data_IF_857543908544
#
_entry.id   IF_857543908544
#
_cell.length_a   1.000
_cell.length_b   1.000
_cell.length_c   1.000
_cell.angle_alpha   90.00
_cell.angle_beta   90.00
_cell.angle_gamma   90.00
#
_symmetry.space_group_name_H-M   'P 1'
#
loop_
_entity.id
_entity.type
_entity.pdbx_description
1 polymer ?
#
# COMPACT_ATOMS: atom_id res chain seq x y z
N UNK A 1 67.44 -24.32 62.44
CA UNK A 1 66.72 -23.28 63.00
C UNK A 1 65.71 -22.58 61.42
N UNK A 2 64.69 -22.38 61.43
CA UNK A 2 64.01 -21.76 60.75
C UNK A 2 62.98 -22.41 59.43
N UNK A 3 61.41 -22.15 59.56
CA UNK A 3 60.85 -22.88 59.18
C UNK A 3 60.35 -21.52 58.46
N UNK A 4 59.15 -21.47 57.51
CA UNK A 4 58.23 -22.16 56.87
C UNK A 4 58.20 -21.44 55.23
N UNK A 5 56.96 -22.07 54.86
CA UNK A 5 55.81 -21.28 54.01
C UNK A 5 56.06 -21.91 52.28
N UNK A 6 54.56 -22.76 52.09
CA UNK A 6 54.03 -22.90 50.80
C UNK A 6 52.94 -21.98 50.71
N UNK A 7 53.03 -21.57 49.71
CA UNK A 7 51.16 -21.38 48.53
C UNK A 7 51.81 -20.07 47.60
N UNK A 8 51.07 -20.92 46.22
CA UNK A 8 50.97 -20.12 45.26
C UNK A 8 50.33 -20.81 44.08
N UNK A 9 49.14 -21.62 43.57
CA UNK A 9 47.84 -21.37 43.07
C UNK A 9 48.38 -20.57 41.64
N UNK A 10 48.16 -21.18 40.36
CA UNK A 10 48.20 -20.62 38.93
C UNK A 10 47.38 -21.66 38.24
N UNK A 11 45.82 -21.51 37.96
CA UNK A 11 45.02 -22.01 37.69
C UNK A 11 44.15 -21.17 36.47
N UNK A 12 44.46 -21.45 35.30
CA UNK A 12 44.51 -20.99 34.25
C UNK A 12 42.63 -19.61 34.02
N UNK A 13 43.14 -18.23 33.64
CA UNK A 13 41.95 -17.26 33.37
C UNK A 13 41.29 -18.04 31.91
N UNK A 14 40.84 -18.97 31.50
CA UNK A 14 40.23 -19.58 31.02
C UNK A 14 38.51 -19.98 30.74
N UNK A 15 38.15 -20.21 31.87
CA UNK A 15 36.53 -20.09 32.05
C UNK A 15 35.34 -19.69 32.33
N UNK A 16 35.90 -18.22 31.90
CA UNK A 16 35.10 -17.06 33.11
C UNK A 16 34.08 -16.08 31.98
N UNK A 17 34.64 -16.63 30.41
CA UNK A 17 33.79 -15.79 29.80
C UNK A 17 33.09 -16.37 28.96
N UNK A 18 31.91 -17.19 28.89
CA UNK A 18 31.50 -18.38 28.04
C UNK A 18 30.14 -18.64 28.45
N UNK A 19 29.81 -17.73 29.56
CA UNK A 19 28.35 -17.80 29.67
C UNK A 19 27.51 -16.25 29.42
N UNK A 20 26.34 -16.58 29.45
CA UNK A 20 25.24 -15.62 29.23
C UNK A 20 25.41 -14.70 27.34
N UNK A 21 24.51 -15.51 26.61
CA UNK A 21 23.93 -14.60 25.89
C UNK A 21 23.34 -15.85 25.19
N UNK A 22 22.53 -16.67 25.75
CA UNK A 22 20.58 -16.93 25.41
C UNK A 22 19.88 -16.23 25.26
N UNK A 23 19.82 -15.39 24.24
CA UNK A 23 18.37 -14.71 23.56
C UNK A 23 17.41 -15.45 23.62
N UNK A 24 16.95 -15.35 24.93
CA UNK A 24 15.51 -16.27 24.80
C UNK A 24 14.42 -15.78 23.66
N UNK A 25 14.67 -15.85 22.44
CA UNK A 25 13.87 -15.24 21.29
C UNK A 25 12.18 -15.66 22.19
N UNK A 26 11.58 -15.07 22.83
CA UNK A 26 10.41 -14.78 23.32
C UNK A 26 9.46 -14.57 21.66
N UNK A 27 8.98 -15.70 21.31
CA UNK A 27 7.97 -15.93 19.90
C UNK A 27 7.12 -15.01 20.53
N UNK A 28 6.81 -13.71 20.13
CA UNK A 28 5.59 -13.04 20.71
C UNK A 28 4.76 -13.56 19.46
N UNK A 29 3.37 -14.60 19.78
CA UNK A 29 2.49 -14.84 19.24
C UNK A 29 1.75 -14.36 18.05
N UNK A 30 1.74 -14.97 17.17
CA UNK A 30 1.01 -15.04 16.12
C UNK A 30 -0.74 -14.00 16.24
N UNK A 31 -0.73 -12.58 15.27
CA UNK A 31 -2.21 -12.06 15.34
C UNK A 31 -2.40 -12.85 13.79
N UNK A 32 -4.26 -13.33 14.14
CA UNK A 32 -4.60 -13.64 12.73
C UNK A 32 -5.90 -12.40 12.03
N UNK A 33 -5.53 -12.22 11.07
CA UNK A 33 -6.91 -11.42 10.25
C UNK A 33 -7.99 -12.11 9.62
N UNK A 34 -8.88 -12.20 9.48
CA UNK A 34 -9.80 -13.10 9.26
C UNK A 34 -11.02 -12.01 8.78
N UNK A 35 -11.96 -12.24 8.18
CA UNK A 35 -13.84 -11.99 7.78
C UNK A 35 -14.76 -12.48 8.74
N UNK A 36 -15.71 -11.10 9.45
CA UNK A 36 -16.74 -11.23 9.99
C UNK A 36 -17.64 -11.77 9.24
N UNK A 37 -18.71 -11.82 9.49
CA UNK A 37 -20.12 -11.79 9.18
C UNK A 37 -20.95 -10.85 8.49
N UNK A 38 -20.20 -9.82 8.35
CA UNK A 38 -20.51 -8.56 7.48
C UNK A 38 -20.00 -7.89 6.54
N UNK A 39 -18.32 -8.91 6.46
CA UNK A 39 -17.30 -8.51 5.30
C UNK A 39 -16.54 -8.09 5.89
N UNK A 40 -16.45 -7.59 7.26
CA UNK A 40 -15.68 -6.80 8.09
C UNK A 40 -14.31 -7.48 8.10
N UNK A 41 -13.27 -6.65 8.67
CA UNK A 41 -12.08 -7.52 8.69
C UNK A 41 -11.77 -7.14 10.47
N UNK A 42 -11.38 -8.46 10.79
CA UNK A 42 -11.03 -8.21 12.06
C UNK A 42 -9.82 -8.37 12.38
N UNK A 43 -9.06 -8.20 13.03
CA UNK A 43 -7.39 -8.72 13.91
C UNK A 43 -7.48 -9.20 15.26
N UNK A 44 -6.96 -10.23 15.43
CA UNK A 44 -7.44 -11.06 17.09
C UNK A 44 -6.26 -12.20 17.43
N UNK A 45 -5.98 -12.15 18.45
CA UNK A 45 -5.16 -13.53 18.84
C UNK A 45 -5.54 -14.88 18.50
N UNK A 46 -6.48 -15.34 18.23
CA UNK A 46 -7.53 -16.47 17.61
C UNK A 46 -8.20 -16.28 16.56
N UNK A 47 -8.12 -17.17 15.55
CA UNK A 47 -9.46 -17.31 14.79
C UNK A 47 -10.78 -17.83 15.52
N UNK A 48 -11.83 -17.68 15.48
CA UNK A 48 -13.12 -18.00 16.30
C UNK A 48 -13.25 -19.18 14.37
N UNK A 49 -13.78 -20.18 15.43
CA UNK A 49 -14.30 -21.61 14.45
C UNK A 49 -15.27 -21.28 13.39
N UNK A 50 -16.35 -20.61 13.80
CA UNK A 50 -17.56 -20.23 12.98
C UNK A 50 -16.76 -19.82 11.49
N UNK A 51 -15.66 -18.33 11.90
CA UNK A 51 -14.86 -17.93 10.73
C UNK A 51 -13.37 -18.88 9.96
N UNK A 52 -13.17 -19.49 10.97
CA UNK A 52 -11.96 -20.01 10.64
C UNK A 52 -12.18 -20.83 8.93
N UNK A 53 -13.36 -21.38 8.53
CA UNK A 53 -13.26 -22.46 7.64
C UNK A 53 -13.57 -21.44 6.57
N UNK A 54 -13.63 -19.81 6.24
CA UNK A 54 -13.17 -18.91 5.38
C UNK A 54 -11.98 -18.17 5.00
N UNK A 55 -11.13 -19.50 5.31
CA UNK A 55 -9.82 -18.89 5.13
C UNK A 55 -9.72 -17.74 6.10
N UNK A 56 -8.33 -17.41 6.49
CA UNK A 56 -7.75 -16.35 7.18
C UNK A 56 -6.01 -15.85 7.49
N UNK A 57 -6.08 -14.95 7.41
CA UNK A 57 -4.04 -14.99 6.95
C UNK A 57 -3.49 -14.97 8.90
N UNK A 58 -2.49 -15.08 8.42
CA UNK A 58 -1.45 -15.40 9.98
C UNK A 58 -0.46 -14.25 9.67
N UNK A 59 -0.13 -13.25 10.78
CA UNK A 59 0.87 -12.06 10.94
C UNK A 59 1.35 -12.24 12.35
N UNK A 60 3.03 -11.22 11.92
CA UNK A 60 3.77 -11.69 12.46
C UNK A 60 3.69 -10.05 13.33
N UNK A 61 4.83 -9.96 14.24
CA UNK A 61 5.33 -9.02 15.06
C UNK A 61 5.07 -7.58 14.32
N UNK A 62 5.28 -7.48 13.28
CA UNK A 62 5.05 -6.37 12.30
C UNK A 62 4.05 -6.14 11.56
N UNK A 63 2.96 -6.79 11.80
CA UNK A 63 1.86 -7.22 10.88
C UNK A 63 1.58 -7.74 9.38
N UNK A 64 2.95 -7.88 9.28
CA UNK A 64 3.06 -8.54 7.76
C UNK A 64 2.32 -9.77 7.73
N UNK A 65 1.88 -10.07 6.56
CA UNK A 65 1.60 -11.32 6.51
C UNK A 65 2.43 -12.57 6.39
N UNK A 66 2.66 -13.99 6.88
CA UNK A 66 3.53 -14.77 7.03
C UNK A 66 2.49 -15.98 6.57
N UNK A 67 1.61 -15.91 6.44
CA UNK A 67 1.11 -17.38 6.11
C UNK A 67 -0.68 -16.97 5.40
N UNK A 68 -1.18 -17.81 4.71
CA UNK A 68 -2.71 -17.88 3.97
C UNK A 68 -3.04 -18.56 4.38
N UNK A 69 -4.08 -18.97 4.87
CA UNK A 69 -4.78 -20.38 5.11
C UNK A 69 -6.14 -20.09 3.51
N UNK A 70 -6.00 -21.24 3.21
CA UNK A 70 -7.20 -20.57 1.94
C UNK A 70 -8.70 -21.22 2.86
N UNK A 71 -9.72 -20.63 1.94
CA UNK A 71 -11.12 -21.27 2.90
C UNK A 71 -11.17 -22.95 3.03
N UNK A 72 -12.02 -23.58 3.87
CA UNK A 72 -12.03 -25.16 3.68
C UNK A 72 -13.02 -25.34 2.67
N UNK A 73 -11.95 -26.79 2.36
CA UNK A 73 -13.09 -27.31 1.20
C UNK A 73 -13.94 -28.28 1.72
N UNK A 74 -15.10 -28.56 1.09
CA UNK A 74 -15.83 -29.47 1.02
C UNK A 74 -15.58 -30.95 1.03
N UNK A 75 -16.07 -32.26 1.28
CA UNK A 75 -15.69 -33.78 0.98
C UNK A 75 -16.01 -34.02 -0.35
N UNK A 76 -16.19 -33.35 -1.11
CA UNK A 76 -16.34 -33.57 -2.56
C UNK A 76 -15.11 -33.26 -3.18
N UNK A 77 -14.89 -31.33 -2.76
CA UNK A 77 -13.97 -30.74 -3.45
C UNK A 77 -12.58 -31.01 -3.15
N UNK A 78 -12.26 -32.15 -1.77
CA UNK A 78 -11.03 -32.31 -1.48
C UNK A 78 -11.02 -33.35 -2.45
N UNK A 79 -11.67 -34.02 -3.28
CA UNK A 79 -11.70 -35.37 -3.99
C UNK A 79 -10.88 -34.82 -5.36
N UNK A 80 -10.89 -33.52 -5.48
CA UNK A 80 -10.06 -32.92 -6.94
C UNK A 80 -8.63 -32.58 -6.43
N UNK A 81 -7.99 -33.51 -6.80
CA UNK A 81 -6.44 -33.09 -6.16
C UNK A 81 -6.09 -31.52 -7.09
N UNK A 82 -6.48 -31.41 -8.28
CA UNK A 82 -6.42 -30.11 -8.66
C UNK A 82 -6.99 -28.54 -8.03
N UNK A 83 -7.86 -28.90 -7.87
CA UNK A 83 -9.22 -27.74 -7.57
C UNK A 83 -8.08 -27.55 -5.71
N UNK A 84 -7.40 -28.78 -5.23
CA UNK A 84 -6.81 -28.56 -3.78
C UNK A 84 -5.23 -27.59 -4.22
N UNK A 85 -4.29 -28.31 -5.10
CA UNK A 85 -3.14 -27.57 -5.72
C UNK A 85 -3.77 -26.60 -5.97
N UNK A 86 -4.57 -26.44 -6.33
CA UNK A 86 -4.86 -24.93 -7.24
C UNK A 86 -5.24 -23.81 -6.15
N UNK A 87 -5.88 -24.03 -5.11
CA UNK A 87 -5.65 -23.06 -3.88
C UNK A 87 -4.42 -23.20 -3.03
N UNK A 88 -3.53 -23.72 -2.65
CA UNK A 88 -2.80 -23.97 -1.96
C UNK A 88 -1.50 -23.22 -3.09
N UNK A 89 -1.86 -23.19 -4.24
CA UNK A 89 -0.74 -22.59 -5.24
C UNK A 89 -0.88 -20.91 -4.72
N UNK A 90 -2.56 -20.40 -5.08
CA UNK A 90 -3.18 -19.06 -4.97
C UNK A 90 -2.51 -18.84 -3.91
N UNK A 91 -2.93 -19.04 -2.67
CA UNK A 91 -2.43 -18.88 -1.54
C UNK A 91 -1.16 -18.59 -0.96
N UNK A 92 -0.08 -19.67 -1.75
CA UNK A 92 1.53 -19.26 -1.66
C UNK A 92 1.92 -17.95 -2.68
N UNK A 93 1.08 -17.77 -3.77
CA UNK A 93 1.29 -16.16 -4.47
C UNK A 93 0.73 -15.52 -3.96
N UNK A 94 0.10 -15.50 -3.10
CA UNK A 94 -0.54 -14.55 -2.26
C UNK A 94 -0.40 -13.92 -1.04
N UNK A 95 0.21 -14.78 -0.31
CA UNK A 95 1.33 -14.38 0.66
C UNK A 95 2.60 -14.35 0.29
N UNK A 96 3.22 -14.20 -1.15
CA UNK A 96 3.75 -14.12 -1.82
C UNK A 96 4.04 -12.31 -1.96
N UNK A 97 3.29 -11.93 -2.68
CA UNK A 97 2.38 -10.70 -3.05
C UNK A 97 2.37 -10.05 -1.74
N UNK A 98 1.67 -10.09 -0.65
CA UNK A 98 1.64 -9.43 0.15
C UNK A 98 2.57 -9.25 1.10
N UNK A 99 3.68 -9.94 1.37
CA UNK A 99 4.76 -10.25 2.03
C UNK A 99 5.37 -8.80 1.53
N UNK A 100 5.60 -9.04 0.42
CA UNK A 100 6.62 -8.13 -0.46
C UNK A 100 5.97 -6.37 -0.39
N UNK A 101 4.70 -6.73 -0.57
CA UNK A 101 4.09 -5.40 -0.33
C UNK A 101 3.97 -4.57 0.87
N UNK A 102 4.01 -5.52 1.68
CA UNK A 102 4.18 -5.01 3.51
C UNK A 102 6.01 -4.30 3.73
N UNK A 103 6.46 -6.01 3.21
CA UNK A 103 8.45 -5.00 3.43
C UNK A 103 8.42 -3.65 2.63
N UNK A 104 7.63 -3.57 1.23
CA UNK A 104 8.07 -2.63 0.51
C UNK A 104 7.77 -1.04 1.13
N UNK A 105 6.67 -1.20 1.88
CA UNK A 105 5.51 -0.30 2.86
C UNK A 105 6.43 0.20 4.01
N UNK A 106 6.87 -0.83 5.00
CA UNK A 106 7.57 -0.46 6.31
C UNK A 106 9.11 -0.47 5.51
N UNK A 107 9.57 -0.72 4.31
CA UNK A 107 10.75 0.14 4.05
C UNK A 107 11.17 1.46 3.60
N UNK A 108 9.71 1.65 3.09
CA UNK A 108 9.70 3.39 2.64
C UNK A 108 8.85 4.55 3.13
N UNK A 109 8.54 3.84 3.97
CA UNK A 109 7.39 4.72 4.83
C UNK A 109 7.53 4.43 6.44
N UNK A 110 7.60 5.48 7.13
CA UNK A 110 7.51 5.39 8.76
C UNK A 110 6.23 5.94 9.16
N UNK A 111 5.94 6.53 8.60
CA UNK A 111 4.28 7.12 9.28
C UNK A 111 3.54 7.60 7.55
N UNK A 112 2.15 7.63 8.28
CA UNK A 112 1.03 7.64 7.13
C UNK A 112 0.95 9.03 6.43
N UNK A 113 1.49 9.99 6.86
CA UNK A 113 1.95 11.07 6.74
C UNK A 113 2.96 11.26 5.73
N UNK A 114 3.90 10.29 5.71
CA UNK A 114 5.13 9.77 5.03
C UNK A 114 4.42 9.79 3.50
N UNK A 115 3.18 8.36 3.17
CA UNK A 115 2.53 8.37 2.19
C UNK A 115 1.67 9.53 1.49
N UNK A 116 1.21 10.06 2.32
CA UNK A 116 0.58 11.40 1.68
C UNK A 116 1.35 12.18 1.36
N UNK A 117 2.66 12.45 1.88
CA UNK A 117 3.33 13.45 1.53
C UNK A 117 3.63 12.79 -0.17
N UNK A 118 4.40 11.39 -0.04
CA UNK A 118 4.43 11.32 -1.53
C UNK A 118 3.26 10.98 -2.53
N UNK A 119 2.55 10.90 -2.48
CA UNK A 119 1.07 11.31 -3.14
C UNK A 119 1.70 12.34 -3.65
N UNK A 120 1.13 13.21 -2.49
CA UNK A 120 0.89 14.62 -2.73
C UNK A 120 2.91 15.15 -4.18
N UNK A 121 3.46 14.52 -4.04
CA UNK A 121 4.74 14.53 -4.54
C UNK A 121 4.20 14.21 -5.57
N UNK A 122 3.94 12.93 -5.96
CA UNK A 122 3.40 12.32 -7.57
C UNK A 122 2.44 12.98 -8.43
N UNK A 123 1.53 13.56 -7.72
CA UNK A 123 0.30 14.09 -8.41
C UNK A 123 0.86 15.45 -8.80
N UNK A 124 2.15 16.26 -8.03
CA UNK A 124 2.53 17.61 -8.16
C UNK A 124 2.63 17.73 -10.07
N UNK A 125 3.49 17.29 -10.43
CA UNK A 125 3.99 17.32 -11.75
C UNK A 125 2.51 16.67 -12.68
N UNK A 126 1.68 15.99 -12.65
CA UNK A 126 0.39 15.85 -13.46
C UNK A 126 -0.76 17.16 -12.97
N UNK A 127 -0.80 17.76 -12.06
CA UNK A 127 -1.44 18.62 -11.53
C UNK A 127 -0.54 19.99 -12.47
N UNK A 128 0.43 19.98 -12.82
CA UNK A 128 1.38 21.27 -13.35
C UNK A 128 0.60 20.68 -14.80
N UNK A 129 0.63 19.87 -15.06
CA UNK A 129 0.55 19.53 -16.63
C UNK A 129 -0.67 19.71 -17.19
N UNK A 130 -2.07 19.49 -16.15
CA UNK A 130 -3.25 19.57 -16.42
C UNK A 130 -3.45 21.00 -16.38
N UNK A 131 -2.87 21.68 -15.92
CA UNK A 131 -3.32 23.36 -15.51
C UNK A 131 -2.35 23.28 -17.10
N UNK A 132 -1.50 23.45 -17.16
CA UNK A 132 -1.05 23.94 -18.94
C UNK A 132 -1.74 23.60 -19.59
N UNK A 133 -2.30 22.06 -20.16
CA UNK A 133 -3.38 22.04 -20.69
C UNK A 133 -4.66 22.57 -21.16
N UNK A 134 -5.24 22.75 -19.69
CA UNK A 134 -6.59 23.52 -19.58
C UNK A 134 -6.32 24.75 -20.24
N UNK A 135 -5.27 25.54 -20.00
CA UNK A 135 -4.92 27.23 -20.48
C UNK A 135 -4.62 27.23 -21.73
N UNK A 136 -4.11 26.08 -22.31
CA UNK A 136 -3.65 26.18 -23.55
C UNK A 136 -4.91 25.59 -24.13
N UNK A 137 -5.50 24.87 -23.90
CA UNK A 137 -7.35 24.51 -24.33
C UNK A 137 -8.17 26.03 -24.36
N UNK A 138 -8.50 26.30 -23.60
CA UNK A 138 -8.65 27.69 -22.88
C UNK A 138 -8.66 28.87 -23.72
N UNK A 139 -7.22 29.22 -24.54
CA UNK A 139 -6.52 30.15 -25.42
C UNK A 139 -7.12 29.65 -26.52
N UNK A 140 -6.92 27.94 -26.94
CA UNK A 140 -7.32 27.56 -28.13
C UNK A 140 -9.64 28.25 -28.70
N UNK A 141 -9.85 28.20 -27.34
CA UNK A 141 -11.43 28.32 -27.53
C UNK A 141 -11.36 29.78 -27.90
N UNK A 142 -10.73 30.76 -26.57
CA UNK A 142 -11.01 31.68 -27.26
C UNK A 142 -10.20 32.71 -28.80
N UNK A 143 -9.42 32.30 -29.05
CA UNK A 143 -9.63 31.98 -30.93
C UNK A 143 -10.00 31.96 -31.82
N UNK A 144 -11.11 30.61 -31.39
CA UNK A 144 -11.92 30.21 -31.92
C UNK A 144 -13.03 30.89 -32.28
N UNK A 145 -13.51 31.58 -30.96
CA UNK A 145 -14.59 32.29 -31.03
C UNK A 145 -14.35 33.25 -31.40
N UNK A 146 -13.10 33.98 -31.59
CA UNK A 146 -12.71 35.28 -32.15
C UNK A 146 -12.47 35.09 -33.65
N UNK A 147 -12.58 33.88 -34.20
CA UNK A 147 -12.24 33.72 -36.13
C UNK A 147 -13.63 33.51 -36.25
N UNK A 148 -14.49 33.09 -36.00
CA UNK A 148 -15.97 32.37 -35.46
C UNK A 148 -16.71 33.78 -35.74
N UNK A 149 -16.44 34.45 -34.99
CA UNK A 149 -16.82 36.26 -34.86
C UNK A 149 -16.84 36.95 -36.25
N UNK A 150 -15.68 37.09 -36.31
CA UNK A 150 -15.44 37.52 -37.72
C UNK A 150 -15.78 36.96 -38.95
N UNK A 151 -15.95 35.59 -39.03
CA UNK A 151 -16.40 34.86 -40.02
C UNK A 151 -17.81 35.00 -40.15
N UNK A 152 -18.55 35.14 -38.73
CA UNK A 152 -19.99 35.76 -38.81
C UNK A 152 -20.35 37.40 -39.03
N UNK A 153 -19.33 37.93 -39.20
CA UNK A 153 -19.46 39.46 -39.59
C UNK A 153 -19.54 39.53 -40.82
N UNK A 154 -18.25 38.70 -41.75
CA UNK A 154 -18.18 39.08 -43.08
C UNK A 154 -20.02 38.33 -44.00
N UNK A 155 -19.76 36.91 -43.65
CA UNK A 155 -20.92 36.81 -43.98
C UNK A 155 -22.33 37.17 -43.92
N UNK A 156 -22.67 38.23 -42.69
CA UNK A 156 -23.74 39.36 -42.67
C UNK A 156 -23.95 40.19 -43.70
N UNK A 157 -22.58 40.43 -44.33
CA UNK A 157 -22.37 41.43 -44.99
C UNK A 157 -22.50 40.86 -46.07
N UNK A 158 -22.28 39.78 -46.82
CA UNK A 158 -22.58 38.89 -48.05
C UNK A 158 -21.06 38.86 -48.55
N UNK A 159 -20.26 38.61 -47.83
CA UNK A 159 -18.65 38.78 -48.20
C UNK A 159 -18.38 36.70 -47.75
N UNK A 160 -17.78 36.50 -48.38
CA UNK A 160 -16.67 35.39 -48.11
C UNK A 160 -15.97 35.12 -47.72
N UNK A 161 -16.19 34.35 -46.52
CA UNK A 161 -14.88 34.33 -45.51
C UNK A 161 -13.53 33.61 -46.11
N UNK A 162 -12.54 34.40 -45.85
CA UNK A 162 -11.13 33.95 -46.50
C UNK A 162 -10.97 32.58 -45.94
N UNK A 163 -10.37 31.54 -46.67
CA UNK A 163 -9.62 30.51 -46.44
C UNK A 163 -8.75 30.29 -45.79
N UNK A 164 -8.05 31.32 -45.01
CA UNK A 164 -7.52 31.38 -43.80
C UNK A 164 -8.41 31.38 -42.46
N UNK A 165 -8.95 31.78 -42.42
CA UNK A 165 -10.13 31.56 -41.45
C UNK A 165 -10.79 31.00 -41.43
N UNK A 166 -11.00 29.70 -42.46
CA UNK A 166 -11.56 28.21 -42.63
C UNK A 166 -10.61 27.39 -41.96
N UNK A 167 -9.41 27.66 -42.79
CA UNK A 167 -8.09 27.11 -42.18
C UNK A 167 -8.10 27.19 -40.79
N UNK A 168 -8.13 27.93 -39.99
CA UNK A 168 -7.71 28.46 -38.53
C UNK A 168 -9.05 28.06 -38.01
N UNK A 169 -10.21 27.87 -38.26
CA UNK A 169 -11.50 27.37 -37.39
C UNK A 169 -11.31 25.95 -37.55
N UNK A 170 -10.67 25.45 -38.49
CA UNK A 170 -10.05 23.81 -38.68
C UNK A 170 -8.90 23.22 -37.44
N UNK A 171 -8.03 23.81 -37.68
CA UNK A 171 -6.96 23.82 -37.12
C UNK A 171 -6.97 24.05 -35.27
N UNK A 172 -7.74 24.93 -35.62
CA UNK A 172 -8.58 25.45 -33.65
C UNK A 172 -9.45 23.98 -33.27
N UNK A 173 -10.47 23.67 -33.71
CA UNK A 173 -11.00 22.62 -33.48
C UNK A 173 -10.31 21.32 -33.37
N UNK A 174 -9.10 20.99 -34.19
CA UNK A 174 -8.29 20.23 -33.96
C UNK A 174 -7.40 20.17 -32.37
N UNK A 175 -6.88 21.19 -32.79
CA UNK A 175 -6.25 21.43 -31.22
C UNK A 175 -7.28 21.43 -29.55
N UNK A 176 -8.61 22.12 -30.10
CA UNK A 176 -8.99 21.64 -28.94
C UNK A 176 -9.83 20.01 -28.65
N UNK A 177 -10.13 19.79 -29.51
CA UNK A 177 -10.10 17.94 -29.30
C UNK A 177 -8.90 17.61 -28.79
N UNK A 178 -7.78 17.43 -29.50
CA UNK A 178 -6.25 16.57 -28.93
C UNK A 178 -6.31 17.20 -27.57
N UNK A 179 -6.23 18.51 -27.45
CA UNK A 179 -5.53 19.17 -25.75
C UNK A 179 -7.13 17.72 -25.13
N UNK A 180 -8.31 18.10 -25.63
CA UNK A 180 -9.59 17.69 -24.32
C UNK A 180 -8.65 16.35 -24.30
N UNK A 181 -8.39 15.64 -25.04
CA UNK A 181 -8.17 14.13 -25.17
C UNK A 181 -6.66 14.18 -23.74
N UNK A 182 -6.06 14.87 -24.13
CA UNK A 182 -5.30 14.67 -23.29
C UNK A 182 -5.04 14.82 -21.88
N UNK A 183 -5.93 16.46 -21.44
CA UNK A 183 -6.50 16.52 -20.30
C UNK A 183 -7.37 14.98 -19.92
N UNK A 184 -8.02 14.32 -20.68
CA UNK A 184 -8.85 13.25 -19.72
C UNK A 184 -7.53 12.25 -19.75
N UNK A 185 -7.08 11.87 -20.69
CA UNK A 185 -5.83 10.55 -19.64
C UNK A 185 -5.37 10.88 -18.49
N UNK A 186 -4.64 12.32 -18.75
CA UNK A 186 -3.99 12.70 -17.27
C UNK A 186 -4.78 13.13 -16.23
N UNK A 187 -6.01 13.41 -16.15
CA UNK A 187 -7.15 13.06 -15.36
C UNK A 187 -7.21 11.49 -14.97
N UNK A 188 -6.97 10.29 -15.50
CA UNK A 188 -7.67 9.22 -15.63
C UNK A 188 -6.43 8.69 -14.29
N UNK A 189 -5.06 9.48 -14.95
CA UNK A 189 -3.89 9.27 -14.34
C UNK A 189 -3.83 9.86 -13.20
N UNK A 190 -4.04 11.08 -12.82
CA UNK A 190 -4.60 11.38 -11.41
C UNK A 190 -5.17 10.24 -10.30
N UNK A 191 -6.35 9.99 -10.95
CA UNK A 191 -7.12 8.85 -10.38
C UNK A 191 -6.43 7.45 -9.91
N UNK A 192 -5.77 6.74 -11.50
CA UNK A 192 -4.76 5.97 -10.47
C UNK A 192 -4.11 5.91 -9.79
N UNK A 193 -3.49 6.77 -9.96
CA UNK A 193 -1.97 7.51 -8.83
C UNK A 193 -2.21 7.62 -7.32
N UNK A 194 -4.00 8.31 -7.51
CA UNK A 194 -4.58 8.47 -6.37
C UNK A 194 -4.81 7.07 -5.51
N UNK A 195 -5.58 6.50 -6.10
CA UNK A 195 -5.81 5.13 -5.84
C UNK A 195 -4.79 3.89 -5.09
N UNK A 196 -3.95 3.91 -6.22
CA UNK A 196 -3.08 3.26 -5.87
C UNK A 196 -2.19 3.94 -4.48
N UNK A 197 -2.23 5.27 -4.19
CA UNK A 197 -1.78 5.74 -2.52
C UNK A 197 -2.60 5.27 -2.03
N UNK A 198 -3.69 5.52 -1.88
CA UNK A 198 -4.89 5.32 -1.12
C UNK A 198 -4.93 3.77 -0.43
N UNK A 199 -4.57 2.36 -1.29
CA UNK A 199 -4.69 1.32 -1.35
C UNK A 199 -3.59 1.22 -0.45
N UNK A 200 -1.94 1.34 -0.51
CA UNK A 200 -0.72 1.59 -0.07
C UNK A 200 -1.17 2.38 1.47
N UNK A 201 -1.88 3.58 1.65
CA UNK A 201 -2.05 3.80 2.66
C UNK A 201 -2.92 3.35 3.48
N UNK A 202 -4.21 2.78 3.23
CA UNK A 202 -4.95 1.62 4.01
C UNK A 202 -4.26 0.53 4.61
N UNK A 203 -3.32 -0.17 3.53
CA UNK A 203 -2.44 -1.09 4.25
C UNK A 203 -1.57 -0.80 5.06
N UNK A 204 -0.78 0.07 4.87
CA UNK A 204 -0.17 0.85 6.12
C UNK A 204 -0.52 0.71 7.27
N UNK A 205 -1.67 1.83 7.21
CA UNK A 205 -2.28 1.74 8.51
C UNK A 205 -3.06 0.36 9.33
N UNK A 206 -3.44 -0.99 8.45
CA UNK A 206 -3.68 -2.25 9.31
C UNK A 206 -2.21 -2.69 9.89
N UNK A 207 -0.90 -2.63 8.65
CA UNK A 207 0.01 -2.87 9.66
C UNK A 207 0.28 -2.15 10.85
N UNK A 208 -0.07 -0.96 11.11
CA UNK A 208 0.51 -0.22 12.42
C UNK A 208 -0.71 -0.72 13.30
N UNK A 209 -2.11 -0.53 12.86
CA UNK A 209 -2.98 -1.31 13.65
C UNK A 209 -2.85 -2.80 14.81
N UNK A 210 -2.20 -3.60 13.92
CA UNK A 210 -1.70 -4.78 14.44
C UNK A 210 -0.73 -4.58 15.62
N UNK A 211 0.49 -4.08 15.25
CA UNK A 211 1.34 -3.41 15.97
C UNK A 211 0.91 -2.88 17.62
N UNK A 212 -0.49 -1.95 17.38
CA UNK A 212 -0.59 -0.94 18.20
C UNK A 212 -1.05 -2.22 19.04
N UNK A 213 -2.55 -2.92 18.31
CA UNK A 213 -3.02 -3.64 18.72
C UNK A 213 -2.13 -4.82 20.16
N UNK A 214 -0.96 -5.32 19.49
CA UNK A 214 0.01 -6.11 20.58
C UNK A 214 0.24 -5.38 21.36
N UNK A 215 0.86 -3.76 21.13
CA UNK A 215 1.65 -2.91 22.27
C UNK A 215 0.47 -2.74 23.41
N UNK A 216 -0.92 -3.08 23.52
CA UNK A 216 -1.84 -2.45 24.04
C UNK A 216 -1.81 -4.17 24.84
N UNK A 217 -2.32 -5.16 24.15
CA UNK A 217 -2.23 -6.60 24.82
C UNK A 217 -1.18 -6.86 25.65
N UNK A 218 0.24 -6.75 25.24
CA UNK A 218 1.36 -6.61 26.47
C UNK A 218 1.53 -5.99 27.48
N UNK A 219 0.70 -4.74 27.37
CA UNK A 219 0.23 -3.45 28.84
C UNK A 219 -0.48 -4.09 29.76
N UNK A 220 -1.19 -4.51 29.15
CA UNK A 220 -2.38 -5.73 30.12
C UNK A 220 -2.00 -6.70 31.03
N UNK A 221 -1.26 -7.53 29.95
CA UNK A 221 -0.89 -8.25 30.91
C UNK A 221 0.33 -7.96 31.86
N UNK A 222 1.41 -6.92 31.85
CA UNK A 222 1.89 -6.60 32.84
C UNK A 222 1.32 -6.36 34.14
N UNK A 223 0.29 -5.12 33.94
CA UNK A 223 -0.13 -5.11 34.97
C UNK A 223 -0.76 -5.75 35.76
N UNK A 224 -1.09 -7.24 35.05
CA UNK A 224 -2.27 -8.22 35.71
C UNK A 224 -0.88 -9.05 36.82
N UNK A 225 0.03 -9.18 36.50
CA UNK A 225 1.02 -10.13 36.73
C UNK A 225 1.80 -8.67 38.23
N UNK A 226 1.59 -7.73 38.30
CA UNK A 226 2.07 -7.25 39.40
C UNK A 226 1.35 -6.82 40.66
N UNK A 227 0.05 -7.76 40.33
CA UNK A 227 -0.72 -7.73 41.73
C UNK A 227 -0.93 -9.05 42.66
N UNK A 228 -0.02 -10.00 42.32
CA UNK A 228 0.30 -10.83 43.22
C UNK A 228 1.39 -10.95 44.10
#
# INVERSE_FOLDING_TARGET
MCKPIVTRFSIPIALFVAMLLVSVSTQADNLYRYKNDVGGTVVDWRVPPEFAGRGYEVLNAQGQVVEVVPRQLSSGELQNKDLVKRLQQEATVERARLAKWDKFLLLRYSTVEDIDAARDRALRDLKIRLSILASNQRTARNRLESVLARVADMERRGDVPFEQDLDAIAALRADIANTGRAIKEREAQVLEVTDSFDEDRSRFIQLQDVVLLRRSLSRDQTSAGTEN
#
